data_IF_481220507463
#
_entry.id   IF_481220507463
#
_cell.length_a   1.000
_cell.length_b   1.000
_cell.length_c   1.000
_cell.angle_alpha   90.00
_cell.angle_beta   90.00
_cell.angle_gamma   90.00
#
_symmetry.space_group_name_H-M   'P 1'
#
loop_
_entity.id
_entity.type
_entity.pdbx_description
1 polymer ?
#
# COMPACT_ATOMS: atom_id res chain seq x y z
N UNK A 1 10.09 6.97 7.95
CA UNK A 1 11.55 6.12 8.48
C UNK A 1 12.12 7.34 9.12
N UNK A 2 13.89 6.92 9.54
CA UNK A 2 14.28 8.19 9.76
C UNK A 2 15.10 8.91 8.48
N UNK A 3 15.39 7.28 7.77
CA UNK A 3 16.38 7.76 6.20
C UNK A 3 15.76 7.25 5.20
N UNK A 4 14.13 7.07 5.13
CA UNK A 4 13.04 7.52 4.04
C UNK A 4 11.88 8.25 4.23
N UNK A 5 11.19 8.55 2.92
CA UNK A 5 10.27 9.66 3.44
C UNK A 5 8.88 8.87 3.95
N UNK A 6 8.55 7.62 3.56
CA UNK A 6 7.32 6.41 3.74
C UNK A 6 7.40 7.02 5.58
N UNK A 7 6.48 6.86 5.74
CA UNK A 7 5.87 6.11 7.27
C UNK A 7 6.08 4.63 8.02
N UNK A 8 6.68 4.11 8.54
CA UNK A 8 6.40 2.80 9.20
C UNK A 8 5.86 1.96 9.35
N UNK A 9 5.79 0.53 9.55
CA UNK A 9 4.38 -0.69 8.83
C UNK A 9 3.59 0.08 10.26
N UNK A 10 4.01 -0.06 11.81
CA UNK A 10 3.34 0.62 12.42
C UNK A 10 3.31 2.06 12.78
N UNK A 11 3.69 3.14 11.77
CA UNK A 11 2.70 4.43 11.12
C UNK A 11 1.34 4.13 10.37
N UNK A 12 1.55 2.81 9.31
CA UNK A 12 0.40 2.45 8.66
C UNK A 12 -0.60 2.05 8.92
N UNK A 13 -0.16 1.42 10.37
CA UNK A 13 -1.07 0.11 11.08
C UNK A 13 -2.08 1.51 11.57
N UNK A 14 -1.61 2.01 12.61
CA UNK A 14 -2.06 3.40 13.30
C UNK A 14 -2.93 4.37 11.85
N UNK A 15 -2.35 4.20 10.84
CA UNK A 15 -3.61 5.62 10.19
C UNK A 15 -4.53 4.41 9.41
N UNK A 16 -4.53 2.97 9.10
CA UNK A 16 -5.28 2.43 8.84
C UNK A 16 -6.07 2.21 10.29
N UNK A 17 -6.08 2.06 11.42
CA UNK A 17 -7.01 2.27 12.52
C UNK A 17 -7.86 3.16 12.59
N UNK A 18 -7.32 4.51 12.51
CA UNK A 18 -8.03 5.37 12.13
C UNK A 18 -9.23 5.68 10.97
N UNK A 19 -8.53 5.07 10.00
CA UNK A 19 -9.67 5.39 8.77
C UNK A 19 -10.25 4.27 8.83
N UNK A 20 -10.34 3.29 9.45
CA UNK A 20 -11.37 2.28 10.05
C UNK A 20 -12.49 2.83 11.16
N UNK A 21 -11.64 3.50 11.90
CA UNK A 21 -12.76 4.38 12.89
C UNK A 21 -13.64 5.40 12.01
N UNK A 22 -12.95 5.74 10.93
CA UNK A 22 -13.54 6.93 10.58
C UNK A 22 -14.83 6.48 9.49
N UNK A 23 -14.67 5.01 8.79
CA UNK A 23 -15.22 4.24 8.02
C UNK A 23 -16.48 3.49 8.86
N UNK A 24 -16.46 3.47 10.10
CA UNK A 24 -17.31 2.53 11.01
C UNK A 24 -16.98 1.06 10.98
N UNK A 25 -15.64 0.63 10.55
CA UNK A 25 -15.43 -0.89 10.42
C UNK A 25 -14.20 -0.99 12.01
N UNK A 26 -14.18 -1.89 12.17
CA UNK A 26 -13.35 -2.55 12.64
C UNK A 26 -12.04 -2.90 12.69
N UNK A 27 -11.14 -2.73 12.77
CA UNK A 27 -9.52 -2.90 12.53
C UNK A 27 -9.08 -4.58 12.64
N UNK A 28 -8.25 -5.04 12.18
CA UNK A 28 -7.41 -6.48 12.21
C UNK A 28 -6.92 -6.02 13.50
N UNK A 29 -7.56 -7.34 14.41
CA UNK A 29 -6.56 -7.31 15.69
C UNK A 29 -5.11 -7.14 15.67
N UNK A 30 -4.20 -6.44 16.23
CA UNK A 30 -2.90 -7.01 16.20
C UNK A 30 -2.03 -8.17 16.54
N UNK A 31 -2.92 -9.28 17.35
CA UNK A 31 -2.45 -10.77 17.84
C UNK A 31 -2.51 -11.52 16.50
N UNK A 32 -3.49 -11.07 15.53
CA UNK A 32 -3.74 -12.07 14.41
C UNK A 32 -2.20 -11.92 13.73
N UNK A 33 -1.57 -10.82 13.47
CA UNK A 33 -0.52 -9.97 13.00
C UNK A 33 0.87 -10.72 13.05
N UNK A 34 1.38 -11.18 12.36
CA UNK A 34 2.49 -11.86 12.49
C UNK A 34 3.47 -11.11 12.18
N UNK A 35 4.69 -10.53 12.83
CA UNK A 35 5.59 -9.81 12.33
C UNK A 35 6.96 -9.95 12.14
N UNK A 36 7.73 -10.18 11.24
CA UNK A 36 8.88 -10.36 10.77
C UNK A 36 9.94 -9.21 10.68
N UNK A 37 10.82 -8.82 10.89
CA UNK A 37 11.65 -7.59 10.75
C UNK A 37 12.70 -8.02 10.10
N UNK A 38 13.23 -6.98 9.25
CA UNK A 38 14.57 -6.90 8.33
C UNK A 38 15.36 -6.29 8.64
N UNK A 39 16.47 -5.93 9.33
CA UNK A 39 17.43 -4.87 9.64
C UNK A 39 17.89 -4.22 8.06
N UNK A 40 18.63 -3.36 8.57
CA UNK A 40 19.87 -2.65 7.50
C UNK A 40 18.75 -1.53 6.60
N UNK A 41 18.20 -1.28 6.93
CA UNK A 41 16.85 -0.40 5.82
C UNK A 41 17.48 1.04 5.70
N UNK A 42 18.64 1.99 4.60
CA UNK A 42 18.36 2.97 4.60
C UNK A 42 17.54 3.20 3.28
N UNK A 43 16.63 4.28 3.39
CA UNK A 43 15.84 4.84 2.50
C UNK A 43 16.12 5.61 1.59
N UNK A 44 15.21 5.75 0.37
CA UNK A 44 15.86 6.82 -0.90
C UNK A 44 16.25 8.38 -0.23
N UNK A 45 15.99 8.56 0.54
CA UNK A 45 16.43 9.57 1.38
C UNK A 45 18.14 9.90 1.59
N UNK A 46 18.64 8.98 2.11
CA UNK A 46 19.69 8.23 2.49
C UNK A 46 21.04 8.98 1.35
N UNK A 47 20.59 8.31 0.35
CA UNK A 47 21.82 8.77 -0.75
C UNK A 47 21.59 10.30 -1.60
N UNK A 48 20.54 11.12 -0.99
CA UNK A 48 20.20 12.41 -1.56
C UNK A 48 21.11 13.45 -0.39
N UNK A 49 20.59 12.86 0.63
CA UNK A 49 21.16 14.05 1.70
C UNK A 49 22.30 13.87 2.47
N UNK A 50 23.09 13.04 2.19
CA UNK A 50 24.75 12.94 2.67
C UNK A 50 24.41 12.25 4.10
N UNK A 51 23.41 11.73 4.60
CA UNK A 51 23.20 11.33 5.78
C UNK A 51 24.05 9.91 6.29
N UNK A 52 25.54 10.32 5.88
CA UNK A 52 25.91 8.64 6.52
C UNK A 52 26.55 8.49 7.56
N UNK A 53 26.24 8.97 8.41
CA UNK A 53 26.35 8.72 9.95
C UNK A 53 24.90 8.40 10.90
N UNK A 54 23.47 8.65 10.04
CA UNK A 54 22.63 8.22 10.68
C UNK A 54 22.34 6.69 10.44
N UNK A 55 21.99 5.89 11.80
CA UNK A 55 21.71 4.52 12.06
C UNK A 55 20.93 3.85 10.91
N UNK A 56 20.78 2.98 10.35
CA UNK A 56 19.65 2.35 9.42
C UNK A 56 18.39 1.74 10.26
N UNK A 57 17.11 2.36 9.78
CA UNK A 57 16.26 1.45 10.29
C UNK A 57 16.15 0.23 10.12
N UNK A 58 14.96 -0.18 11.00
CA UNK A 58 14.15 -2.03 10.08
C UNK A 58 12.94 -1.83 9.29
N UNK A 59 12.33 -2.82 8.17
CA UNK A 59 11.92 -2.76 7.88
C UNK A 59 10.30 -3.74 8.28
N UNK A 60 9.55 -3.61 8.85
CA UNK A 60 9.04 -4.84 9.46
C UNK A 60 7.40 -5.29 8.83
N UNK A 61 7.25 -6.43 8.67
CA UNK A 61 6.04 -6.89 7.81
C UNK A 61 5.43 -7.33 8.54
N UNK A 62 4.15 -6.89 8.62
CA UNK A 62 3.22 -7.70 9.53
C UNK A 62 1.85 -8.34 8.37
N UNK A 63 1.87 -9.83 8.58
CA UNK A 63 1.49 -10.75 7.85
C UNK A 63 0.17 -11.25 8.59
N UNK A 64 -1.18 -11.92 7.98
CA UNK A 64 -2.14 -12.62 8.80
C UNK A 64 -1.78 -14.02 8.25
N UNK A 65 -1.50 -15.06 8.51
CA UNK A 65 -0.98 -16.37 8.30
C UNK A 65 -2.25 -16.99 8.11
N UNK A 66 -3.21 -16.75 8.33
CA UNK A 66 -4.54 -17.24 7.32
C UNK A 66 -4.99 -16.78 6.41
N UNK A 67 -4.11 -15.45 5.74
CA UNK A 67 -4.34 -15.12 4.11
C UNK A 67 -3.60 -15.81 3.34
N UNK A 68 -2.59 -16.37 3.85
CA UNK A 68 -1.46 -17.24 3.13
C UNK A 68 -1.55 -18.08 1.33
N UNK A 69 -3.07 -18.26 1.63
CA UNK A 69 -3.76 -19.04 0.14
C UNK A 69 -5.03 -18.04 -0.30
N UNK A 70 -5.36 -17.08 0.12
CA UNK A 70 -6.53 -16.36 0.02
C UNK A 70 -6.09 -15.44 -0.99
N UNK A 71 -5.04 -14.77 -1.31
CA UNK A 71 -4.54 -13.36 -1.70
C UNK A 71 -4.49 -13.58 -3.20
N UNK A 72 -4.82 -12.67 -4.18
CA UNK A 72 -4.14 -12.84 -4.89
C UNK A 72 -3.87 -11.06 -5.58
N UNK A 73 -3.22 -10.98 -6.37
CA UNK A 73 -2.92 -9.26 -6.57
C UNK A 73 -3.07 -9.49 -7.99
N UNK A 74 -3.41 -8.23 -8.58
CA UNK A 74 -3.37 -7.94 -10.19
C UNK A 74 -2.37 -7.09 -10.12
N UNK A 75 -1.44 -6.96 -11.04
CA UNK A 75 -0.74 -5.28 -11.44
C UNK A 75 -0.66 -5.02 -12.89
N UNK A 76 -1.49 -3.52 -13.10
CA UNK A 76 -2.09 -3.48 -14.60
C UNK A 76 -1.24 -2.21 -14.91
N UNK A 77 -0.12 -2.28 -16.03
CA UNK A 77 0.55 -1.68 -16.26
C UNK A 77 0.29 -1.37 -17.58
N UNK A 78 -0.99 0.00 -18.49
CA UNK A 78 -1.48 -0.25 -19.81
C UNK A 78 -1.90 -2.07 -19.96
N UNK A 79 -1.27 -2.56 -21.09
CA UNK A 79 -2.10 -3.47 -21.74
C UNK A 79 -0.94 -5.12 -20.72
N UNK A 80 0.10 -4.15 -20.20
CA UNK A 80 0.67 -5.34 -19.60
C UNK A 80 -0.01 -5.24 -17.80
N UNK A 81 -0.34 -7.21 -17.69
CA UNK A 81 -1.02 -7.58 -16.75
C UNK A 81 -0.86 -8.42 -16.00
N UNK A 82 -0.21 -8.73 -14.87
CA UNK A 82 0.36 -9.77 -13.98
C UNK A 82 -0.04 -10.02 -13.01
N UNK A 83 -0.25 -11.15 -12.44
CA UNK A 83 -0.74 -11.67 -11.38
C UNK A 83 0.14 -12.70 -10.32
N UNK A 84 -0.61 -12.27 -9.14
CA UNK A 84 0.63 -13.16 -8.07
C UNK A 84 -0.42 -13.13 -6.69
N UNK A 85 0.32 -13.98 -6.09
CA UNK A 85 -0.43 -14.94 -4.68
C UNK A 85 -0.03 -14.02 -3.42
N UNK A 86 0.77 -13.18 -3.83
CA UNK A 86 1.07 -12.37 -2.34
C UNK A 86 1.16 -10.90 -2.11
N UNK A 87 1.09 -10.51 -0.97
CA UNK A 87 1.37 -9.06 -1.12
C UNK A 87 2.92 -8.64 -0.85
N UNK A 88 3.59 -9.44 -0.44
CA UNK A 88 5.05 -9.19 -0.20
C UNK A 88 5.65 -9.76 -1.08
N UNK A 89 6.42 -8.49 -1.45
CA UNK A 89 7.71 -9.20 -2.60
C UNK A 89 9.39 -9.28 -2.22
N UNK A 90 9.47 -10.73 -1.41
CA UNK A 90 10.56 -10.49 -0.71
C UNK A 90 11.67 -10.80 -1.29
N UNK A 91 11.62 -10.54 -1.94
CA UNK A 91 13.09 -10.33 -3.57
C UNK A 91 13.78 -8.90 -2.94
N UNK A 92 13.08 -8.05 -2.85
CA UNK A 92 13.14 -6.27 -2.36
C UNK A 92 14.18 -6.39 -1.04
N UNK A 93 13.71 -7.58 -0.21
CA UNK A 93 14.55 -7.32 1.42
C UNK A 93 16.37 -7.70 1.17
N UNK A 94 16.78 -7.82 -0.60
CA UNK A 94 17.88 -7.84 -0.67
C UNK A 94 18.51 -6.70 -1.50
N UNK A 95 17.82 -5.79 -1.47
CA UNK A 95 17.89 -4.57 -2.00
C UNK A 95 18.44 -3.58 -1.25
N UNK A 96 18.98 -2.26 -1.34
CA UNK A 96 19.10 -1.38 -0.45
C UNK A 96 17.60 -0.51 -0.29
N UNK A 97 17.05 -0.35 -1.25
CA UNK A 97 15.54 -0.20 -1.21
C UNK A 97 14.56 -1.27 -0.94
N UNK A 98 14.20 -1.37 0.15
CA UNK A 98 13.14 -2.33 0.65
C UNK A 98 11.86 -2.05 0.31
N UNK A 99 12.13 -0.89 0.83
CA UNK A 99 10.23 -0.67 0.68
C UNK A 99 9.30 -1.20 -0.84
N UNK A 100 10.02 -1.42 -1.67
CA UNK A 100 9.04 -2.15 -2.51
C UNK A 100 8.75 -3.30 -2.11
N UNK A 101 9.30 -4.29 -1.45
CA UNK A 101 8.47 -5.28 -0.88
C UNK A 101 7.09 -5.49 -0.13
N UNK A 102 6.31 -4.12 -0.15
CA UNK A 102 5.21 -3.84 -0.14
C UNK A 102 4.87 -3.75 -1.70
N UNK A 103 3.94 -4.86 -2.36
CA UNK A 103 2.97 -4.39 -3.58
C UNK A 103 3.94 -4.65 -4.57
N UNK A 104 5.18 -5.04 -4.55
CA UNK A 104 5.97 -4.43 -5.78
C UNK A 104 6.62 -3.08 -6.11
N UNK A 105 6.07 -2.18 -5.59
CA UNK A 105 6.42 -0.82 -5.46
C UNK A 105 4.93 -0.44 -5.57
N UNK A 106 5.65 0.92 -6.85
CA UNK A 106 4.56 1.91 -7.72
C UNK A 106 4.34 1.18 -9.04
N UNK A 107 2.93 1.26 -8.84
CA UNK A 107 2.14 0.75 -10.04
C UNK A 107 0.83 1.89 -10.56
N UNK A 108 0.37 1.64 -11.54
CA UNK A 108 -0.92 2.76 -12.28
C UNK A 108 -2.04 2.09 -11.70
N UNK A 109 -2.24 0.60 -11.66
CA UNK A 109 -3.68 -0.37 -11.33
C UNK A 109 -2.99 -1.10 -10.14
N UNK A 110 -3.21 -1.69 -9.33
CA UNK A 110 -3.15 -2.84 -8.47
C UNK A 110 -4.33 -2.90 -7.86
N UNK A 111 -5.11 -4.07 -8.11
CA UNK A 111 -6.12 -4.78 -7.57
C UNK A 111 -5.87 -6.19 -6.35
N UNK A 112 -6.00 -5.81 -5.63
CA UNK A 112 -5.64 -7.09 -4.01
C UNK A 112 -7.55 -7.94 -4.04
N UNK A 113 -6.98 -9.27 -4.27
CA UNK A 113 -8.35 -9.68 -3.55
C UNK A 113 -7.81 -10.76 -3.10
N UNK A 114 -8.99 -10.11 -1.75
CA UNK A 114 -9.13 -11.61 -0.43
C UNK A 114 -10.16 -12.21 0.15
N UNK A 115 -9.70 -13.80 -0.39
CA UNK A 115 -11.47 -14.58 -0.02
C UNK A 115 -11.58 -14.56 1.20
N UNK A 116 -10.80 -14.25 2.77
CA UNK A 116 -10.75 -14.39 3.75
C UNK A 116 -11.71 -13.21 4.50
N UNK A 117 -11.75 -11.83 3.70
CA UNK A 117 -11.84 -11.00 4.29
C UNK A 117 -13.62 -10.81 3.79
N UNK A 118 -14.30 -9.91 4.90
CA UNK A 118 -15.52 -9.53 4.27
C UNK A 118 -15.58 -9.54 3.17
N UNK A 119 -17.15 -9.11 2.71
CA UNK A 119 -17.04 -8.61 1.27
C UNK A 119 -17.36 -7.23 1.30
N UNK A 120 -16.81 -6.79 0.41
CA UNK A 120 -16.52 -5.19 0.36
C UNK A 120 -15.90 -4.55 -0.83
N UNK A 121 -16.29 -3.38 -1.60
CA UNK A 121 -14.76 -2.63 -2.30
C UNK A 121 -14.25 -1.90 -1.65
N UNK A 122 -12.77 -1.13 -1.56
CA UNK A 122 -12.58 0.09 -1.50
C UNK A 122 -11.20 0.73 -2.47
N UNK A 123 -11.76 1.65 -3.01
CA UNK A 123 -10.66 2.44 -4.11
C UNK A 123 -9.79 3.67 -3.32
N UNK A 124 -8.58 3.42 -3.23
CA UNK A 124 -7.50 4.08 -2.69
C UNK A 124 -7.11 4.92 -3.60
N UNK A 125 -7.12 6.37 -4.31
CA UNK A 125 -6.24 6.94 -5.06
C UNK A 125 -5.04 7.41 -4.04
N UNK A 126 -3.97 6.78 -4.66
CA UNK A 126 -2.98 7.53 -3.31
C UNK A 126 -1.43 7.82 -4.11
N UNK A 127 -0.61 8.09 -3.24
CA UNK A 127 1.00 7.39 -3.93
C UNK A 127 1.41 6.74 -2.81
N UNK A 128 2.74 6.22 -2.84
CA UNK A 128 3.82 5.19 -2.11
C UNK A 128 3.21 5.03 -0.86
N UNK A 129 3.00 5.85 -0.20
CA UNK A 129 2.38 6.04 1.72
C UNK A 129 1.69 4.78 1.30
N UNK A 130 1.19 4.76 0.58
CA UNK A 130 -0.05 3.55 0.97
C UNK A 130 0.38 2.67 0.61
N UNK A 131 1.28 1.71 0.14
CA UNK A 131 1.80 0.52 -0.14
C UNK A 131 1.58 -0.48 1.21
N UNK A 132 2.14 0.27 2.18
CA UNK A 132 2.09 -0.71 3.82
C UNK A 132 1.14 -0.48 4.61
N UNK A 133 0.17 0.14 3.83
CA UNK A 133 -1.22 0.18 4.49
C UNK A 133 -2.38 -0.96 3.66
N UNK A 134 -2.42 -1.30 2.46
CA UNK A 134 -2.59 -1.47 1.82
C UNK A 134 -2.89 -3.41 2.26
N UNK A 135 -2.37 -4.21 2.64
CA UNK A 135 -2.12 -5.40 3.64
C UNK A 135 -3.09 -4.90 4.31
N UNK A 136 -3.52 -3.97 4.98
CA UNK A 136 -4.20 -4.13 6.33
C UNK A 136 -5.65 -3.66 5.83
N UNK A 137 -6.00 -2.99 4.59
CA UNK A 137 -7.31 -2.94 4.18
C UNK A 137 -8.07 -4.01 3.51
N UNK A 138 -7.12 -5.11 2.59
CA UNK A 138 -7.43 -6.32 2.52
C UNK A 138 -7.88 -7.28 3.56
N UNK A 139 -7.78 -6.65 5.05
CA UNK A 139 -8.49 -8.10 6.21
C UNK A 139 -9.85 -7.44 6.21
N UNK A 140 -10.05 -5.72 5.87
CA UNK A 140 -11.69 -5.70 5.91
C UNK A 140 -12.21 -5.53 4.59
N UNK A 141 -11.68 -5.45 3.51
CA UNK A 141 -12.01 -5.89 1.90
C UNK A 141 -11.75 -6.74 0.96
N UNK A 142 -12.75 -7.80 0.70
CA UNK A 142 -12.53 -8.44 -0.37
C UNK A 142 -11.36 -8.49 -1.74
N UNK A 143 -11.94 -6.69 -1.99
CA UNK A 143 -11.35 -6.48 -3.19
C UNK A 143 -10.28 -4.75 -2.47
N UNK A 144 -9.29 -4.65 -2.95
CA UNK A 144 -9.02 -3.24 -2.74
C UNK A 144 -8.56 -2.85 -4.20
N UNK A 145 -8.92 -1.53 -4.50
CA UNK A 145 -8.02 -0.99 -5.64
C UNK A 145 -7.29 0.16 -5.43
N UNK A 146 -5.83 0.04 -5.91
CA UNK A 146 -5.21 1.14 -5.89
C UNK A 146 -4.95 1.61 -7.22
N UNK A 147 -5.05 2.80 -7.17
CA UNK A 147 -4.97 3.77 -8.05
C UNK A 147 -4.01 5.20 -7.96
N UNK A 148 -2.65 5.12 -8.80
CA UNK A 148 -1.27 6.31 -8.82
C UNK A 148 -1.46 6.81 -10.00
N UNK A 149 -2.27 7.89 -9.82
CA UNK A 149 -2.72 8.95 -10.56
C UNK A 149 -1.57 9.58 -11.56
N UNK A 150 0.05 9.41 -10.98
CA UNK A 150 1.14 9.54 -11.74
C UNK A 150 1.58 8.83 -12.87
N UNK A 151 1.05 7.38 -12.96
CA UNK A 151 1.44 6.36 -13.99
C UNK A 151 -0.52 6.05 -14.75
N UNK A 152 -1.93 6.56 -13.35
CA UNK A 152 -2.71 5.98 -14.50
C UNK A 152 -3.76 6.84 -14.95
N UNK A 153 -3.67 7.00 -16.11
CA UNK A 153 -4.40 7.97 -17.09
C UNK A 153 -5.59 7.61 -17.70
N UNK A 154 -6.23 6.49 -16.88
CA UNK A 154 -7.67 6.41 -17.75
C UNK A 154 -8.88 7.25 -16.32
N UNK A 155 -10.03 6.77 -16.83
CA UNK A 155 -10.80 7.62 -15.69
C UNK A 155 -11.39 6.53 -14.39
N UNK A 156 -10.32 7.31 -13.65
CA UNK A 156 -10.92 6.60 -12.35
C UNK A 156 -12.52 6.69 -12.02
N UNK A 157 -13.40 7.68 -12.49
CA UNK A 157 -14.66 7.63 -12.35
C UNK A 157 -15.34 6.41 -12.91
N UNK A 158 -14.53 5.71 -13.93
CA UNK A 158 -15.02 4.25 -15.00
C UNK A 158 -15.15 3.12 -13.42
N UNK A 159 -13.69 3.02 -13.15
CA UNK A 159 -13.30 2.18 -12.30
C UNK A 159 -14.73 2.48 -10.94
N UNK A 160 -14.70 3.49 -10.57
CA UNK A 160 -15.97 3.85 -9.62
C UNK A 160 -17.25 3.36 -10.12
N UNK A 161 -17.71 3.44 -11.09
CA UNK A 161 -18.74 3.19 -11.72
C UNK A 161 -18.92 1.53 -11.82
N UNK A 162 -18.09 0.82 -12.22
CA UNK A 162 -17.94 -0.40 -12.60
C UNK A 162 -17.74 -1.56 -11.35
N UNK A 163 -16.86 -0.73 -10.52
CA UNK A 163 -16.63 -1.33 -9.11
C UNK A 163 -17.57 -1.03 -8.14
N UNK A 164 -18.41 -0.51 -8.50
CA UNK A 164 -19.23 0.08 -7.18
C UNK A 164 -18.79 0.11 -6.13
N UNK A 165 -17.32 0.54 -5.57
CA UNK A 165 -17.00 0.81 -4.28
C UNK A 165 -17.60 1.01 -3.30
N UNK A 166 -17.46 0.68 -1.77
CA UNK A 166 -18.61 1.10 -0.85
C UNK A 166 -17.62 2.69 -0.60
N UNK A 167 -16.50 2.67 -0.59
CA UNK A 167 -15.98 3.79 -0.13
C UNK A 167 -14.68 4.47 -1.13
N UNK A 168 -14.55 5.40 -2.03
CA UNK A 168 -13.28 6.26 -2.05
C UNK A 168 -12.44 6.59 -1.07
N UNK A 169 -11.09 6.31 -1.60
CA UNK A 169 -10.18 6.69 0.12
C UNK A 169 -9.15 7.97 -1.29
N UNK A 170 -9.25 9.01 -0.48
CA UNK A 170 -7.71 9.49 -0.92
C UNK A 170 -6.76 9.38 -0.39
N UNK A 171 -5.31 8.75 -0.07
CA UNK A 171 -4.20 9.12 0.73
C UNK A 171 -3.29 9.22 0.03
N UNK A 172 -2.57 10.78 0.67
CA UNK A 172 -1.36 11.11 -0.21
C UNK A 172 -0.50 11.89 1.31
N UNK A 173 0.63 11.73 1.01
CA UNK A 173 1.90 12.51 1.99
C UNK A 173 1.21 13.88 1.41
N UNK A 174 1.40 14.24 2.49
CA UNK A 174 1.17 16.14 2.50
C UNK A 174 1.87 17.17 1.87
N UNK A 175 3.22 16.49 1.26
CA UNK A 175 4.03 17.27 0.93
C UNK A 175 3.84 16.92 -0.86
N UNK A 176 3.35 15.65 -1.09
CA UNK A 176 2.91 15.39 -2.11
C UNK A 176 1.58 15.81 -2.87
N UNK A 177 0.35 15.69 -2.22
CA UNK A 177 -0.57 16.37 -1.78
C UNK A 177 -0.55 18.06 -2.15
N UNK A 178 0.61 18.77 -1.60
CA UNK A 178 0.76 19.99 -2.13
C UNK A 178 1.26 20.07 -3.05
N UNK A 179 1.70 19.53 -3.59
CA UNK A 179 2.73 19.80 -4.88
C UNK A 179 2.27 19.06 -6.23
N UNK A 180 1.14 17.95 -5.89
CA UNK A 180 0.38 17.48 -7.18
C UNK A 180 -0.22 17.57 -8.03
N UNK A 181 -0.06 17.80 -9.69
CA UNK A 181 -0.44 18.70 -10.63
C UNK A 181 -1.46 17.02 -11.54
N UNK A 182 -1.51 16.03 -10.80
CA UNK A 182 -2.36 15.34 -11.56
C UNK A 182 -3.35 14.82 -11.05
N UNK A 183 -3.52 15.27 -9.77
CA UNK A 183 -5.22 15.77 -9.05
C UNK A 183 -5.90 15.71 -10.46
N UNK A 184 -6.03 16.67 -11.45
CA UNK A 184 -6.86 17.00 -12.23
C UNK A 184 -7.96 15.86 -12.97
N UNK A 185 -6.77 14.69 -12.71
CA UNK A 185 -7.58 14.02 -13.66
C UNK A 185 -8.44 12.84 -12.46
N UNK A 186 -9.01 13.42 -11.75
CA UNK A 186 -9.94 12.81 -10.98
C UNK A 186 -11.64 13.53 -11.61
N UNK A 187 -11.26 13.70 -12.22
CA UNK A 187 -12.46 13.94 -13.08
C UNK A 187 -13.39 13.56 -14.23
#
# INVERSE_FOLDING_TARGET
YRTDHHWTTAGAFLGYEKLCESLGKQPVSRDKLLTQRYPDFYGTTYSTAGFWLTAPDDVEIWSNPDNRYSIKVTIAEGADVKEYDTLYFYDHLKEDDKYPVFLDGNHALTTIENQNAPKGTVVLIKDSFSHSLAPFLAENYSKVILVDLRYYKQSVSEIVKQERPEQVVVLYGIDNLATDTDIVWLG
#
